data_IF_433915335241
#
_entry.id   IF_433915335241
#
_cell.length_a   1.000
_cell.length_b   1.000
_cell.length_c   1.000
_cell.angle_alpha   90.00
_cell.angle_beta   90.00
_cell.angle_gamma   90.00
#
_symmetry.space_group_name_H-M   'P 1'
#
loop_
_entity.id
_entity.type
_entity.pdbx_description
1 polymer ?
#
# COMPACT_ATOMS: atom_id res chain seq x y z
N UNK A 1 -14.25 -7.52 -57.94
CA UNK A 1 -13.60 -8.35 -58.83
C UNK A 1 -12.75 -9.35 -58.78
N UNK A 2 -12.63 -10.69 -58.21
CA UNK A 2 -13.57 -11.57 -57.68
C UNK A 2 -12.63 -12.36 -56.69
N UNK A 3 -13.67 -12.87 -55.70
CA UNK A 3 -13.89 -14.45 -56.09
C UNK A 3 -12.88 -15.56 -56.69
N UNK A 4 -12.48 -16.84 -55.65
CA UNK A 4 -12.72 -17.49 -54.28
C UNK A 4 -12.57 -19.26 -54.96
N UNK A 5 -12.26 -19.76 -53.93
CA UNK A 5 -11.67 -21.19 -54.33
C UNK A 5 -10.96 -21.96 -52.89
N UNK A 6 -11.35 -21.80 -51.70
CA UNK A 6 -12.12 -23.01 -51.59
C UNK A 6 -11.55 -24.43 -52.09
N UNK A 7 -11.01 -25.32 -51.19
CA UNK A 7 -11.35 -26.14 -50.76
C UNK A 7 -10.75 -27.46 -50.22
N UNK A 8 -10.65 -28.10 -49.09
CA UNK A 8 -10.66 -29.02 -48.94
C UNK A 8 -9.20 -30.29 -49.27
N UNK A 9 -8.97 -31.05 -48.55
CA UNK A 9 -8.78 -32.41 -48.54
C UNK A 9 -8.55 -33.24 -47.09
N UNK A 10 -9.43 -33.32 -46.21
CA UNK A 10 -9.41 -34.60 -44.89
C UNK A 10 -9.09 -35.80 -46.10
N UNK A 11 -7.97 -36.59 -45.24
CA UNK A 11 -8.07 -37.87 -44.96
C UNK A 11 -6.98 -38.56 -44.03
N UNK A 12 -7.95 -39.50 -43.77
CA UNK A 12 -8.04 -40.49 -42.18
C UNK A 12 -7.69 -41.70 -42.76
N UNK A 13 -6.87 -42.66 -41.67
CA UNK A 13 -6.88 -43.62 -41.89
C UNK A 13 -5.56 -43.77 -40.97
N UNK A 14 -5.39 -44.58 -39.60
CA UNK A 14 -5.68 -45.94 -38.79
C UNK A 14 -5.27 -47.25 -39.15
N UNK A 15 -3.93 -46.85 -38.35
CA UNK A 15 -3.29 -48.96 -37.80
C UNK A 15 -1.96 -48.28 -37.64
N UNK A 16 -1.24 -48.77 -35.84
CA UNK A 16 -1.85 -49.94 -35.64
C UNK A 16 -1.18 -50.02 -34.02
N UNK A 17 -2.12 -51.12 -33.25
CA UNK A 17 -2.01 -51.27 -32.02
C UNK A 17 -0.93 -52.60 -32.20
N UNK A 18 -0.10 -51.98 -30.76
CA UNK A 18 1.00 -52.92 -30.32
C UNK A 18 0.87 -53.11 -28.70
N UNK A 19 0.44 -54.27 -28.47
CA UNK A 19 0.30 -54.47 -26.64
C UNK A 19 1.09 -55.70 -26.84
N UNK A 20 2.45 -55.86 -25.79
CA UNK A 20 2.78 -56.95 -24.74
C UNK A 20 3.19 -55.98 -23.44
N UNK A 21 2.86 -56.36 -22.57
CA UNK A 21 2.36 -57.27 -21.50
C UNK A 21 3.72 -57.27 -20.70
N UNK A 22 4.74 -56.51 -19.77
CA UNK A 22 5.25 -56.93 -19.06
C UNK A 22 5.10 -57.16 -17.45
N UNK A 23 4.65 -58.14 -16.59
CA UNK A 23 4.54 -58.63 -15.21
C UNK A 23 5.57 -57.86 -14.40
N UNK A 24 5.69 -58.10 -12.88
CA UNK A 24 6.22 -57.61 -12.05
C UNK A 24 6.14 -57.55 -10.44
N UNK A 25 6.01 -58.40 -9.65
CA UNK A 25 4.83 -58.57 -8.69
C UNK A 25 5.29 -58.09 -7.57
N UNK A 26 4.25 -58.00 -6.13
CA UNK A 26 4.07 -57.38 -5.11
C UNK A 26 4.85 -58.16 -4.23
N UNK A 27 5.32 -57.60 -3.36
CA UNK A 27 6.18 -58.10 -2.18
C UNK A 27 5.57 -57.70 -0.62
N UNK A 28 4.31 -58.15 -0.41
CA UNK A 28 3.66 -58.01 1.09
C UNK A 28 4.19 -58.59 2.32
N UNK A 29 4.47 -57.99 3.24
CA UNK A 29 4.44 -58.29 4.09
C UNK A 29 4.11 -58.18 5.47
N UNK A 30 3.79 -59.01 5.64
CA UNK A 30 2.38 -59.62 7.21
C UNK A 30 3.83 -59.45 8.05
N UNK A 31 4.07 -59.47 9.10
CA UNK A 31 3.15 -59.02 10.40
C UNK A 31 3.19 -60.12 11.61
N UNK A 32 4.22 -59.61 12.55
CA UNK A 32 4.10 -60.53 13.94
C UNK A 32 4.28 -59.29 15.51
N UNK A 33 2.89 -59.55 16.09
CA UNK A 33 3.00 -58.84 17.25
C UNK A 33 3.86 -59.62 18.52
N UNK A 34 4.06 -58.82 19.61
CA UNK A 34 5.04 -59.13 20.42
C UNK A 34 4.28 -59.82 21.56
N UNK A 35 5.27 -60.77 22.53
CA UNK A 35 5.21 -60.86 23.72
C UNK A 35 6.50 -60.65 24.82
N UNK A 36 6.71 -60.48 25.99
CA UNK A 36 5.87 -60.50 27.13
C UNK A 36 5.97 -59.45 28.28
N UNK A 37 5.52 -59.24 29.31
CA UNK A 37 5.80 -58.66 30.52
C UNK A 37 6.21 -59.98 31.30
N UNK A 38 6.93 -59.41 32.44
CA UNK A 38 6.89 -59.53 34.16
C UNK A 38 8.88 -60.67 34.09
N UNK A 39 9.69 -59.85 35.09
CA UNK A 39 9.04 -59.27 36.38
C UNK A 39 10.79 -58.95 37.20
N UNK A 40 10.94 -58.04 37.96
CA UNK A 40 11.77 -58.14 38.83
C UNK A 40 13.52 -58.22 39.55
N UNK A 41 14.30 -56.81 39.36
CA UNK A 41 15.01 -56.56 40.31
C UNK A 41 16.45 -55.41 39.78
N UNK A 42 16.51 -54.93 40.36
CA UNK A 42 17.84 -54.35 40.49
C UNK A 42 17.62 -52.50 40.66
N UNK A 43 17.92 -52.03 41.07
CA UNK A 43 17.90 -50.15 41.13
C UNK A 43 19.83 -49.96 41.10
N UNK A 44 19.77 -49.45 40.17
CA UNK A 44 21.33 -48.81 40.62
C UNK A 44 21.01 -47.11 41.09
N UNK A 45 22.11 -47.07 41.58
CA UNK A 45 22.13 -45.35 42.19
C UNK A 45 21.69 -44.30 41.40
N UNK A 46 20.83 -43.13 41.77
CA UNK A 46 20.31 -41.99 41.17
C UNK A 46 22.01 -41.55 41.04
N UNK A 47 22.40 -41.27 39.22
CA UNK A 47 23.28 -39.96 39.49
C UNK A 47 22.36 -38.91 39.76
N UNK A 48 22.65 -37.27 39.74
CA UNK A 48 21.83 -36.33 39.95
C UNK A 48 21.61 -36.12 37.96
N UNK A 49 20.33 -35.95 38.52
CA UNK A 49 19.54 -34.92 37.08
C UNK A 49 19.46 -34.38 37.13
N UNK A 50 21.01 -33.36 36.36
CA UNK A 50 21.00 -32.03 36.18
C UNK A 50 19.75 -31.48 34.61
N UNK A 51 19.11 -31.00 35.49
CA UNK A 51 17.91 -30.77 34.45
C UNK A 51 18.62 -29.71 33.16
N UNK A 52 17.42 -30.29 32.54
CA UNK A 52 18.48 -29.52 31.12
C UNK A 52 17.87 -27.99 31.40
N UNK A 53 19.36 -27.06 30.81
CA UNK A 53 18.60 -25.54 31.20
C UNK A 53 17.87 -25.70 29.77
N UNK A 54 16.61 -24.30 30.09
CA UNK A 54 16.08 -24.11 29.20
C UNK A 54 16.79 -23.34 27.91
N UNK A 55 16.88 -24.26 26.74
CA UNK A 55 16.90 -23.74 25.90
C UNK A 55 16.24 -22.39 25.16
N UNK A 56 16.95 -21.27 25.70
CA UNK A 56 15.84 -20.50 25.40
C UNK A 56 15.90 -19.95 23.46
N UNK A 57 15.02 -20.76 22.76
CA UNK A 57 15.22 -20.49 21.20
C UNK A 57 14.31 -19.22 21.18
N UNK A 58 15.05 -18.04 21.27
CA UNK A 58 14.39 -16.98 20.94
C UNK A 58 14.24 -16.71 19.45
N UNK A 59 13.22 -17.38 19.05
CA UNK A 59 11.97 -17.13 18.21
C UNK A 59 12.27 -15.73 17.95
N UNK A 60 12.79 -15.49 16.65
CA UNK A 60 12.48 -13.41 16.36
C UNK A 60 11.37 -13.92 15.69
N UNK A 61 10.40 -13.42 17.01
CA UNK A 61 8.60 -13.28 16.80
C UNK A 61 8.97 -12.18 15.31
N UNK A 62 8.39 -12.59 14.41
CA UNK A 62 8.29 -11.16 13.11
C UNK A 62 7.59 -9.86 13.76
N UNK A 63 8.10 -8.74 13.93
CA UNK A 63 7.23 -7.31 14.69
C UNK A 63 6.36 -7.49 13.38
N UNK A 64 5.44 -8.28 13.94
CA UNK A 64 4.07 -7.31 13.20
C UNK A 64 3.42 -6.28 13.38
N UNK A 65 3.70 -5.12 13.22
CA UNK A 65 2.83 -3.79 13.58
C UNK A 65 1.46 -3.87 13.53
N UNK A 66 0.80 -4.59 14.30
CA UNK A 66 -0.64 -4.23 14.90
C UNK A 66 -0.29 -3.58 16.45
N UNK A 67 0.98 -3.22 16.83
CA UNK A 67 1.33 -2.98 17.97
C UNK A 67 2.49 -1.89 17.83
N UNK A 68 1.96 -0.25 18.41
CA UNK A 68 2.37 0.86 18.29
C UNK A 68 3.91 0.52 18.46
N UNK A 69 4.89 0.39 17.50
CA UNK A 69 6.57 0.21 16.88
C UNK A 69 7.27 1.20 18.62
N UNK A 70 7.94 0.88 19.46
CA UNK A 70 8.62 2.23 20.64
C UNK A 70 9.98 2.77 19.48
N UNK A 71 9.71 3.98 19.89
CA UNK A 71 10.57 5.01 19.00
C UNK A 71 11.99 4.78 18.21
N UNK A 72 12.98 4.37 18.66
CA UNK A 72 13.75 3.47 18.28
C UNK A 72 13.73 2.44 17.74
N UNK A 73 12.54 1.73 17.34
CA UNK A 73 12.52 0.80 16.10
C UNK A 73 11.58 1.00 15.16
N UNK A 74 10.94 2.63 15.24
CA UNK A 74 10.83 3.25 13.91
C UNK A 74 11.84 3.48 13.05
N UNK A 75 11.27 3.74 11.55
CA UNK A 75 11.90 4.16 10.32
C UNK A 75 12.93 4.96 10.31
N UNK A 76 12.35 6.39 10.65
CA UNK A 76 13.05 7.08 11.25
C UNK A 76 14.22 7.09 11.72
N UNK A 77 14.58 6.20 13.15
CA UNK A 77 15.49 5.94 14.18
C UNK A 77 16.51 5.24 13.36
N UNK A 78 16.16 4.51 12.34
CA UNK A 78 17.33 3.25 11.76
C UNK A 78 17.68 3.94 10.38
N UNK A 79 17.70 4.89 10.18
CA UNK A 79 18.42 5.70 8.93
C UNK A 79 18.80 7.28 9.14
N UNK A 80 19.91 7.86 8.15
CA UNK A 80 20.82 8.76 8.51
C UNK A 80 19.74 10.34 7.51
N UNK A 81 18.82 9.78 6.15
CA UNK A 81 18.06 10.72 5.49
C UNK A 81 16.97 10.72 5.41
N UNK A 82 16.16 11.09 5.10
CA UNK A 82 14.36 11.72 5.32
C UNK A 82 13.83 11.52 3.93
N UNK A 83 14.51 10.56 2.81
CA UNK A 83 13.75 10.36 1.77
C UNK A 83 13.25 8.97 1.71
N UNK A 84 11.79 9.11 1.95
CA UNK A 84 11.16 7.51 1.41
C UNK A 84 10.58 7.56 0.27
N UNK A 85 10.28 6.49 -0.60
CA UNK A 85 10.08 5.82 -1.68
C UNK A 85 8.71 5.49 -1.50
N UNK A 86 7.59 5.78 -1.79
CA UNK A 86 6.47 4.81 -1.73
C UNK A 86 6.11 4.09 -2.55
N UNK A 87 6.20 2.81 -3.24
CA UNK A 87 5.88 1.82 -4.13
C UNK A 87 4.35 1.11 -4.03
N UNK A 88 3.20 1.13 -5.00
CA UNK A 88 1.93 0.52 -4.62
C UNK A 88 1.06 0.52 -5.77
N UNK A 89 0.02 -0.27 -5.74
CA UNK A 89 -1.08 -0.73 -6.78
C UNK A 89 -2.56 0.83 -6.38
N UNK A 90 -3.20 0.66 -6.92
CA UNK A 90 -4.65 1.76 -6.73
C UNK A 90 -4.91 1.88 -5.19
N UNK A 91 -4.65 1.21 -4.34
CA UNK A 91 -5.00 1.33 -2.86
C UNK A 91 -4.10 2.47 -2.32
N UNK A 92 -2.84 2.26 -2.51
CA UNK A 92 -1.83 3.51 -1.95
C UNK A 92 -1.92 4.65 -3.34
N UNK A 93 -1.88 4.45 -4.85
CA UNK A 93 -2.22 5.66 -5.60
C UNK A 93 -3.10 6.43 -5.20
N UNK A 94 -4.22 5.87 -4.66
CA UNK A 94 -5.26 6.78 -3.71
C UNK A 94 -5.41 7.94 -2.96
N UNK A 95 -4.16 7.69 -2.15
CA UNK A 95 -3.44 8.77 -1.11
C UNK A 95 -2.24 9.63 -1.79
N UNK A 96 -2.27 9.60 -2.93
CA UNK A 96 -1.32 10.54 -3.58
C UNK A 96 -2.00 11.55 -3.85
N UNK A 97 -1.21 12.92 -4.34
CA UNK A 97 -1.08 14.64 -4.36
C UNK A 97 -2.29 14.81 -5.71
N UNK A 98 -2.79 13.78 -6.22
CA UNK A 98 -3.54 13.39 -7.68
C UNK A 98 -4.94 13.49 -7.61
N UNK A 99 -5.07 12.95 -5.94
CA UNK A 99 -6.31 12.56 -5.29
C UNK A 99 -6.71 13.55 -4.12
N UNK A 100 -6.11 13.11 -2.62
CA UNK A 100 -6.18 13.78 -2.00
C UNK A 100 -4.76 14.64 -1.28
N UNK A 101 -3.77 13.64 -1.48
CA UNK A 101 -2.65 14.00 -0.79
C UNK A 101 -2.19 13.62 0.41
N UNK A 102 -3.04 12.72 1.14
CA UNK A 102 -3.21 12.45 2.32
C UNK A 102 -1.89 11.89 2.96
N UNK A 103 -0.71 10.84 1.78
CA UNK A 103 0.11 10.30 2.43
C UNK A 103 1.26 11.68 2.45
N UNK A 104 0.92 12.17 1.91
CA UNK A 104 2.48 13.36 1.68
C UNK A 104 2.31 14.16 2.52
N UNK A 105 0.69 15.33 3.36
CA UNK A 105 0.62 15.29 4.23
C UNK A 105 0.67 15.13 5.27
N UNK A 106 1.18 13.75 5.54
CA UNK A 106 1.02 12.87 6.78
C UNK A 106 3.16 12.92 7.37
N UNK A 107 3.35 12.46 5.42
CA UNK A 107 4.93 12.56 5.79
C UNK A 107 5.53 13.42 5.95
N UNK A 108 5.47 14.45 5.44
CA UNK A 108 5.85 16.03 5.78
C UNK A 108 6.07 16.25 6.90
N UNK A 109 4.77 16.28 7.52
CA UNK A 109 4.42 17.30 9.11
C UNK A 109 5.51 16.33 9.74
N UNK A 110 5.99 15.21 9.14
CA UNK A 110 7.41 14.39 10.40
C UNK A 110 8.46 14.38 9.42
N UNK A 111 8.88 15.50 8.23
CA UNK A 111 10.44 15.45 7.92
C UNK A 111 10.53 14.20 6.84
N UNK A 112 9.37 13.91 6.16
CA UNK A 112 9.97 12.70 4.85
C UNK A 112 9.80 13.68 4.03
N UNK A 113 10.55 13.60 2.75
CA UNK A 113 10.64 13.53 1.76
C UNK A 113 10.08 12.38 1.35
N UNK A 114 8.84 12.28 0.65
CA UNK A 114 8.08 11.29 0.11
C UNK A 114 7.54 11.25 -1.06
N UNK A 115 8.01 10.42 -1.81
CA UNK A 115 7.54 9.76 -3.62
C UNK A 115 6.10 9.28 -3.56
N UNK A 116 5.07 9.11 -4.06
CA UNK A 116 4.16 8.60 -3.95
C UNK A 116 4.59 7.72 -5.57
N UNK A 117 4.73 6.73 -5.52
CA UNK A 117 5.57 6.04 -6.67
C UNK A 117 4.03 4.72 -6.95
N UNK A 118 2.81 5.09 -7.19
CA UNK A 118 1.81 3.80 -7.12
C UNK A 118 0.97 4.72 -8.47
N UNK A 119 0.06 3.03 -8.90
CA UNK A 119 -0.90 3.38 -10.17
C UNK A 119 -1.90 2.14 -9.91
N UNK A 120 -3.21 2.64 -10.49
CA UNK A 120 -4.20 1.78 -10.55
C UNK A 120 -4.06 0.73 -11.40
N UNK A 121 -4.82 -0.74 -11.02
CA UNK A 121 -4.79 -1.35 -11.45
C UNK A 121 -2.90 -2.29 -11.25
N UNK A 122 -2.14 -2.24 -10.89
CA UNK A 122 -0.56 -2.32 -10.48
C UNK A 122 -0.38 -3.89 -10.07
N UNK A 123 0.50 -4.61 -10.78
CA UNK A 123 0.76 -5.66 -10.22
C UNK A 123 2.12 -5.75 -9.42
N UNK A 124 2.30 -6.47 -8.91
CA UNK A 124 3.68 -6.60 -8.28
C UNK A 124 4.91 -7.03 -8.79
N UNK A 125 5.03 -6.75 -10.67
CA UNK A 125 5.83 -6.57 -11.01
C UNK A 125 6.48 -5.07 -11.15
N UNK A 126 4.93 -4.21 -11.36
CA UNK A 126 5.38 -3.22 -11.18
C UNK A 126 6.35 -2.22 -10.46
N UNK A 127 6.61 -2.66 -9.59
CA UNK A 127 7.71 -2.31 -8.26
C UNK A 127 9.28 -1.97 -9.18
N UNK A 128 9.80 -3.09 -10.32
CA UNK A 128 10.45 -3.47 -10.89
C UNK A 128 10.76 -2.54 -11.39
N UNK A 129 9.77 -1.77 -12.41
CA UNK A 129 9.82 -0.69 -13.27
C UNK A 129 9.86 0.54 -12.52
N UNK A 130 9.29 1.10 -11.02
CA UNK A 130 9.86 1.58 -10.43
C UNK A 130 10.88 1.99 -9.52
N UNK A 131 11.70 0.58 -9.09
CA UNK A 131 13.22 0.79 -9.06
C UNK A 131 14.32 1.09 -10.36
N UNK A 132 14.15 0.72 -11.60
CA UNK A 132 14.57 0.68 -12.55
C UNK A 132 14.75 2.35 -12.63
N UNK A 133 13.60 3.24 -12.37
CA UNK A 133 13.78 4.22 -12.36
C UNK A 133 14.27 5.22 -11.55
N UNK A 134 14.11 4.63 -10.02
CA UNK A 134 13.82 5.45 -9.14
C UNK A 134 14.70 5.06 -8.05
N UNK A 135 15.42 4.04 -8.45
CA UNK A 135 16.20 3.40 -7.28
C UNK A 135 17.43 4.14 -7.37
N UNK A 136 18.16 4.93 -8.28
CA UNK A 136 19.73 5.50 -8.63
C UNK A 136 19.47 7.20 -8.13
N UNK A 137 18.18 7.43 -7.58
CA UNK A 137 17.35 8.72 -6.85
C UNK A 137 18.50 9.06 -5.63
N UNK A 138 18.90 7.56 -5.11
CA UNK A 138 19.44 7.48 -3.63
C UNK A 138 17.78 7.79 -2.33
N UNK A 139 17.55 6.82 -2.12
CA UNK A 139 16.38 6.70 -1.42
C UNK A 139 17.02 5.93 0.54
N UNK A 140 16.30 6.69 1.29
CA UNK A 140 16.97 6.42 2.73
C UNK A 140 15.73 5.02 3.14
N UNK A 141 14.74 5.20 3.04
CA UNK A 141 13.65 3.85 3.44
C UNK A 141 12.48 3.71 2.19
N UNK A 142 11.98 2.32 2.05
CA UNK A 142 11.06 2.36 1.36
C UNK A 142 9.76 1.63 2.25
N UNK A 143 8.37 2.20 1.15
CA UNK A 143 7.35 1.52 1.89
C UNK A 143 6.25 0.96 0.43
N UNK A 144 6.25 -0.44 0.41
CA UNK A 144 6.09 -1.17 -0.32
C UNK A 144 4.11 -1.54 -0.06
N UNK A 145 3.39 -1.31 -0.85
CA UNK A 145 1.88 -2.12 -0.91
C UNK A 145 1.67 -2.52 -1.92
N UNK A 146 2.40 -3.49 -2.45
CA UNK A 146 2.09 -4.50 -4.10
C UNK A 146 1.41 -5.71 -3.50
N UNK A 147 0.15 -5.80 -4.19
CA UNK A 147 -0.44 -7.37 -4.24
C UNK A 147 -2.13 -7.18 -3.95
N UNK A 148 -2.76 -6.18 -4.37
CA UNK A 148 -4.34 -6.17 -4.46
C UNK A 148 -4.62 -6.30 -5.91
N UNK A 149 -3.64 -6.82 -6.49
CA UNK A 149 -3.79 -7.44 -7.79
C UNK A 149 -3.13 -7.99 -7.93
N UNK A 150 -3.25 -9.10 -7.75
CA UNK A 150 -2.26 -10.86 -7.10
C UNK A 150 -3.08 -11.76 -8.35
N UNK A 151 -2.44 -12.44 -9.47
CA UNK A 151 -2.58 -13.69 -10.50
C UNK A 151 -3.11 -14.77 -9.87
N UNK A 152 -2.85 -14.79 -8.37
CA UNK A 152 -3.60 -16.34 -7.83
C UNK A 152 -2.03 -16.92 -8.46
N UNK A 153 -0.72 -16.68 -8.55
CA UNK A 153 0.54 -17.52 -8.65
C UNK A 153 1.57 -16.75 -7.33
N UNK A 154 1.75 -17.71 -6.13
CA UNK A 154 2.36 -17.21 -5.12
C UNK A 154 3.50 -17.12 -5.15
N UNK A 155 4.51 -18.04 -5.65
CA UNK A 155 5.40 -18.23 -6.56
C UNK A 155 6.63 -17.09 -7.11
N UNK A 156 5.72 -16.81 -8.37
CA UNK A 156 5.59 -15.58 -9.01
C UNK A 156 5.19 -14.27 -7.91
N UNK A 157 4.56 -14.12 -7.28
CA UNK A 157 4.76 -12.83 -6.30
C UNK A 157 5.52 -13.07 -5.29
N UNK A 158 6.48 -14.18 -4.53
CA UNK A 158 7.29 -14.17 -3.92
C UNK A 158 8.44 -13.68 -4.88
N UNK A 159 8.77 -14.41 -6.03
CA UNK A 159 10.40 -13.98 -6.73
C UNK A 159 10.28 -12.27 -7.09
N UNK A 160 9.14 -11.71 -7.43
CA UNK A 160 9.42 -9.89 -7.52
C UNK A 160 9.38 -9.48 -6.41
N UNK A 161 8.32 -10.08 -5.18
CA UNK A 161 8.82 -9.12 -3.92
C UNK A 161 9.94 -9.15 -3.06
N UNK A 162 10.85 -10.34 -3.13
CA UNK A 162 12.04 -10.85 -2.54
C UNK A 162 13.25 -9.56 -3.59
N UNK A 163 13.18 -9.81 -4.63
CA UNK A 163 13.83 -9.07 -5.51
C UNK A 163 13.60 -7.37 -4.91
N UNK A 164 12.64 -7.04 -4.97
CA UNK A 164 12.64 -5.55 -4.54
C UNK A 164 12.91 -5.22 -3.36
N UNK A 165 13.08 -5.96 -2.04
CA UNK A 165 13.75 -6.24 -1.06
C UNK A 165 15.19 -6.24 -1.03
N UNK A 166 15.52 -6.67 -2.27
CA UNK A 166 17.01 -7.24 -2.27
C UNK A 166 17.59 -6.17 -2.80
N UNK A 167 16.93 -5.47 -3.55
CA UNK A 167 17.52 -4.05 -4.49
C UNK A 167 17.21 -2.79 -3.19
N UNK A 168 16.40 -2.92 -2.26
CA UNK A 168 16.24 -1.55 -1.83
C UNK A 168 17.34 -1.64 -0.64
N UNK A 169 18.02 -3.54 0.07
CA UNK A 169 18.84 -3.57 0.77
C UNK A 169 20.34 -2.33 0.58
N UNK A 170 20.72 -2.00 1.97
CA UNK A 170 20.43 -2.38 3.08
C UNK A 170 19.38 -1.33 3.77
N UNK A 171 18.91 -0.38 2.72
CA UNK A 171 17.63 0.25 3.81
C UNK A 171 16.40 -0.48 4.03
N UNK A 172 15.97 -0.11 5.40
CA UNK A 172 14.36 0.00 5.53
C UNK A 172 13.32 -0.18 4.20
N UNK A 173 13.00 -1.71 4.72
CA UNK A 173 11.58 -1.53 3.95
C UNK A 173 10.57 -2.01 4.63
N UNK A 174 9.39 -1.27 4.61
CA UNK A 174 7.87 -0.80 5.13
C UNK A 174 6.92 -2.00 3.92
N UNK A 175 7.07 -3.59 4.41
CA UNK A 175 5.85 -4.39 3.49
C UNK A 175 4.44 -4.33 4.38
N UNK A 176 3.57 -3.52 3.75
CA UNK A 176 2.08 -3.75 4.18
C UNK A 176 1.65 -4.66 3.49
N UNK A 177 0.77 -5.39 4.18
CA UNK A 177 0.11 -6.58 3.77
C UNK A 177 -1.26 -5.99 3.52
N UNK A 178 -1.88 -6.75 2.62
CA UNK A 178 -3.14 -6.49 1.60
C UNK A 178 -4.00 -6.54 2.49
N UNK A 179 -5.37 -6.00 2.27
CA UNK A 179 -6.91 -6.58 2.79
C UNK A 179 -7.09 -7.59 1.89
N UNK A 180 -7.97 -8.51 3.21
CA UNK A 180 -8.76 -10.50 2.59
C UNK A 180 -9.68 -10.24 1.87
N UNK A 181 -9.85 -8.73 0.75
CA UNK A 181 -11.13 -8.61 0.50
C UNK A 181 -11.41 -9.91 -0.51
N UNK A 182 -10.66 -11.02 -0.78
CA UNK A 182 -10.90 -12.41 -1.26
C UNK A 182 -9.94 -13.59 -0.62
N UNK A 183 -10.16 -14.34 -0.66
CA UNK A 183 -9.49 -15.48 -0.13
C UNK A 183 -8.13 -15.77 -0.35
N UNK A 184 -7.82 -16.00 -1.73
CA UNK A 184 -6.50 -15.51 -2.73
C UNK A 184 -5.43 -14.32 -1.71
N UNK A 185 -5.78 -13.64 -1.27
CA UNK A 185 -5.05 -12.42 -0.34
C UNK A 185 -4.20 -13.14 0.81
N UNK A 186 -4.45 -13.98 1.22
CA UNK A 186 -4.14 -14.53 2.17
C UNK A 186 -2.46 -15.08 1.76
N UNK A 187 -2.41 -15.34 0.67
CA UNK A 187 -0.87 -15.63 -0.40
C UNK A 187 -0.24 -14.95 -0.34
N UNK A 188 -0.65 -13.95 -0.71
CA UNK A 188 0.10 -12.56 -0.70
C UNK A 188 0.26 -12.02 0.86
N UNK A 189 0.02 -12.24 1.85
CA UNK A 189 -0.10 -11.72 3.43
C UNK A 189 1.55 -12.63 4.16
N UNK A 190 1.04 -14.31 3.49
CA UNK A 190 2.05 -15.24 3.94
C UNK A 190 3.10 -14.68 3.43
N UNK A 191 3.25 -14.30 2.27
CA UNK A 191 4.50 -14.19 1.29
C UNK A 191 5.44 -12.62 2.07
N UNK A 192 4.58 -12.08 2.51
CA UNK A 192 4.81 -10.43 3.25
C UNK A 192 5.81 -11.06 4.08
N UNK A 193 5.10 -11.45 5.02
CA UNK A 193 5.58 -12.24 6.33
C UNK A 193 6.94 -13.00 6.26
N UNK A 194 6.97 -13.95 4.91
CA UNK A 194 8.03 -14.73 5.25
C UNK A 194 9.33 -13.86 4.91
N UNK A 195 8.88 -12.45 4.03
CA UNK A 195 10.01 -11.56 3.50
C UNK A 195 11.00 -11.00 4.62
N UNK A 196 9.59 -10.89 5.96
CA UNK A 196 9.92 -10.28 7.27
C UNK A 196 10.71 -11.44 8.38
N UNK A 197 10.71 -11.95 8.54
CA UNK A 197 11.61 -13.56 8.59
C UNK A 197 12.96 -13.73 8.09
N UNK A 198 12.74 -13.53 7.14
CA UNK A 198 14.31 -13.92 5.93
C UNK A 198 14.95 -12.96 5.90
N UNK A 199 14.71 -11.35 6.08
CA UNK A 199 15.23 -9.99 5.84
C UNK A 199 15.51 -9.25 7.09
N UNK A 200 16.40 -8.47 7.68
CA UNK A 200 16.56 -7.99 9.05
C UNK A 200 16.05 -6.61 9.02
N UNK A 201 16.06 -6.02 7.91
CA UNK A 201 15.82 -4.60 6.99
C UNK A 201 14.26 -4.62 6.64
N UNK A 202 13.44 -5.74 6.96
CA UNK A 202 11.91 -5.58 6.10
C UNK A 202 10.85 -5.38 7.86
N UNK A 203 10.22 -4.56 7.75
CA UNK A 203 9.05 -4.51 8.73
C UNK A 203 7.96 -4.59 8.02
N UNK A 204 7.16 -4.91 8.81
CA UNK A 204 5.62 -5.27 8.06
C UNK A 204 4.58 -4.76 9.23
N UNK A 205 3.81 -3.61 8.06
CA UNK A 205 2.65 -2.73 8.52
C UNK A 205 1.59 -4.06 8.26
N UNK A 206 0.45 -4.54 9.22
CA UNK A 206 -0.19 -5.49 9.35
C UNK A 206 -2.01 -4.58 8.46
N UNK A 207 -1.60 -4.29 7.68
CA UNK A 207 -2.90 -2.89 7.18
C UNK A 207 -4.06 -4.10 7.01
N UNK A 208 -3.81 -5.61 6.62
CA UNK A 208 -5.04 -6.26 6.88
C UNK A 208 -5.70 -6.49 8.01
N UNK A 209 -4.85 -6.47 8.98
CA UNK A 209 -5.71 -6.58 10.35
C UNK A 209 -6.22 -5.36 10.47
N UNK A 210 -5.64 -3.71 10.03
CA UNK A 210 -6.60 -2.31 10.65
C UNK A 210 -7.27 -2.32 9.46
N UNK A 211 -7.73 -3.08 8.24
CA UNK A 211 -8.71 -2.97 7.34
C UNK A 211 -10.02 -3.81 7.75
N UNK A 212 -9.82 -4.94 8.41
CA UNK A 212 -10.58 -6.37 9.18
C UNK A 212 -11.52 -5.43 10.05
N UNK A 213 -10.42 -4.39 10.87
CA UNK A 213 -11.06 -3.87 12.40
C UNK A 213 -12.30 -2.57 11.78
N UNK A 214 -11.69 -2.12 10.97
CA UNK A 214 -13.00 -0.94 10.38
C UNK A 214 -13.35 -1.11 9.11
N UNK A 215 -14.37 -1.77 8.74
CA UNK A 215 -15.03 -1.35 7.44
C UNK A 215 -15.66 -0.68 6.93
N UNK A 216 -15.42 0.74 7.61
CA UNK A 216 -15.58 2.27 7.17
C UNK A 216 -14.44 2.53 6.33
N UNK A 217 -13.80 1.83 6.62
CA UNK A 217 -12.24 2.65 5.68
C UNK A 217 -11.75 1.87 4.86
N UNK A 218 -12.79 0.74 4.03
CA UNK A 218 -13.57 0.42 2.30
C UNK A 218 -14.29 0.82 1.61
N UNK A 219 -14.50 0.54 0.61
CA UNK A 219 -15.94 0.87 -0.19
C UNK A 219 -16.38 -0.45 -0.22
N UNK A 220 -17.67 -0.11 -0.90
CA UNK A 220 -18.34 -1.53 -0.71
C UNK A 220 -18.00 -2.99 -1.71
N UNK A 221 -16.66 -2.71 -2.01
CA UNK A 221 -16.05 -3.99 -2.67
C UNK A 221 -14.89 -4.57 -1.84
N UNK A 222 -14.63 -3.69 -0.09
CA UNK A 222 -13.76 -4.16 0.45
C UNK A 222 -12.35 -3.91 0.09
N UNK A 223 -12.07 -2.95 -0.71
CA UNK A 223 -10.44 -2.63 -1.40
C UNK A 223 -10.46 -1.33 -1.18
N UNK A 224 -11.26 -0.91 -1.71
CA UNK A 224 -10.75 0.63 -2.53
C UNK A 224 -11.19 1.36 -1.19
N UNK A 225 -10.22 2.43 -1.02
CA UNK A 225 -10.08 3.36 0.56
C UNK A 225 -11.56 4.40 0.34
N UNK A 226 -11.95 4.54 1.54
CA UNK A 226 -13.19 5.94 1.38
C UNK A 226 -11.79 6.93 1.24
N UNK A 227 -12.44 8.07 1.97
CA UNK A 227 -12.03 9.14 2.22
C UNK A 227 -11.20 9.08 3.73
N UNK A 228 -11.69 8.86 4.41
CA UNK A 228 -11.04 8.48 6.02
C UNK A 228 -10.42 7.32 5.76
N UNK A 229 -10.28 5.92 5.27
CA UNK A 229 -9.44 5.14 4.82
C UNK A 229 -8.04 5.96 4.48
N UNK A 230 -8.20 6.77 3.44
CA UNK A 230 -7.03 7.06 3.08
C UNK A 230 -6.13 7.90 3.93
N UNK A 231 -6.58 8.30 4.73
CA UNK A 231 -6.39 8.81 5.94
C UNK A 231 -6.16 8.30 7.09
N UNK A 232 -6.43 7.09 6.86
CA UNK A 232 -5.81 6.11 8.43
C UNK A 232 -4.87 5.37 7.83
N UNK A 233 -5.01 4.65 6.43
CA UNK A 233 -3.37 4.49 5.97
C UNK A 233 -2.10 5.45 5.64
N UNK A 234 -2.49 6.42 5.64
CA UNK A 234 -1.18 7.51 5.62
C UNK A 234 -0.78 7.68 7.00
N UNK A 235 -1.77 7.68 7.82
CA UNK A 235 -1.37 7.61 9.54
C UNK A 235 -0.65 6.64 9.97
N UNK A 236 -0.88 5.15 9.49
CA UNK A 236 -0.17 3.75 9.66
C UNK A 236 1.46 3.57 9.23
N UNK A 237 1.02 4.11 8.17
CA UNK A 237 2.67 4.43 7.34
C UNK A 237 3.21 5.19 8.37
N UNK A 238 2.69 6.53 8.60
CA UNK A 238 3.72 7.87 9.33
C UNK A 238 4.30 7.17 10.78
N UNK A 239 3.03 6.08 11.39
CA UNK A 239 3.25 5.77 12.61
C UNK A 239 4.46 4.69 12.50
N UNK A 240 4.48 3.99 11.75
CA UNK A 240 5.99 3.09 11.16
C UNK A 240 6.94 3.74 11.16
N UNK A 241 7.04 4.85 9.92
CA UNK A 241 8.26 5.60 9.72
C UNK A 241 8.47 6.72 10.94
N UNK A 242 7.99 7.40 11.85
CA UNK A 242 8.06 7.77 12.99
C UNK A 242 8.21 9.49 12.17
N UNK A 243 9.01 9.73 12.97
CA UNK A 243 9.99 11.58 12.61
C UNK A 243 11.19 11.17 11.93
N UNK A 244 11.90 11.67 10.59
CA UNK A 244 13.09 11.40 9.87
C UNK A 244 13.65 12.08 10.60
N UNK A 245 14.89 11.76 10.28
CA UNK A 245 16.18 12.16 11.42
C UNK A 245 16.69 13.93 10.50
N UNK A 246 16.35 13.92 9.66
CA UNK A 246 16.50 15.50 8.98
C UNK A 246 15.12 15.78 8.72
N UNK A 247 15.24 17.52 8.22
CA UNK A 247 14.34 18.41 7.67
C UNK A 247 14.82 19.34 7.01
N UNK A 248 14.08 19.90 6.22
CA UNK A 248 12.61 19.70 5.78
C UNK A 248 12.02 18.44 5.06
N UNK A 249 10.78 18.25 5.53
CA UNK A 249 10.00 17.00 4.93
C UNK A 249 9.61 18.24 3.10
N UNK A 250 9.41 17.45 2.48
CA UNK A 250 8.80 17.92 1.07
C UNK A 250 7.97 16.60 0.41
N UNK A 251 6.75 16.76 -0.37
CA UNK A 251 6.48 16.17 -1.57
C UNK A 251 6.83 16.11 -2.42
N UNK A 252 7.61 14.74 -3.13
CA UNK A 252 8.02 14.71 -4.16
C UNK A 252 7.65 14.57 -5.26
N UNK A 253 7.67 15.16 -6.87
CA UNK A 253 6.76 14.77 -7.69
C UNK A 253 7.16 13.05 -8.41
N UNK A 254 6.06 12.48 -8.41
CA UNK A 254 6.34 11.09 -8.88
C UNK A 254 5.82 11.42 -10.51
N UNK A 255 6.30 10.27 -11.58
CA UNK A 255 6.38 9.86 -12.67
C UNK A 255 5.08 9.40 -13.35
N UNK A 256 5.04 8.59 -12.17
CA UNK A 256 4.13 7.06 -11.76
C UNK A 256 2.38 7.73 -11.99
N UNK A 257 1.89 8.14 -12.75
CA UNK A 257 0.23 8.77 -12.68
C UNK A 257 -0.64 8.11 -13.65
N UNK A 258 0.10 7.10 -14.43
CA UNK A 258 -1.00 6.02 -14.86
C UNK A 258 -2.24 5.19 -14.39
N UNK A 259 -3.43 6.03 -14.29
CA UNK A 259 -4.40 5.41 -13.64
C UNK A 259 -5.78 4.89 -14.76
N UNK A 260 -5.04 4.84 -16.08
CA UNK A 260 -6.03 4.13 -17.39
C UNK A 260 -7.06 2.99 -16.50
N UNK A 261 -6.14 2.39 -15.77
CA UNK A 261 -6.74 1.17 -15.57
C UNK A 261 -8.29 1.15 -14.86
N UNK A 262 -8.08 2.28 -14.14
CA UNK A 262 -9.67 2.51 -12.98
C UNK A 262 -10.39 3.09 -14.44
N UNK A 263 -11.37 2.21 -14.89
CA UNK A 263 -12.21 2.45 -15.33
C UNK A 263 -13.89 2.32 -15.11
N UNK A 264 -14.08 3.96 -15.07
CA UNK A 264 -15.93 4.18 -14.87
C UNK A 264 -16.46 3.67 -13.51
N UNK A 265 -15.94 3.97 -12.17
CA UNK A 265 -16.94 4.07 -11.39
C UNK A 265 -16.79 5.47 -10.22
N UNK A 266 -15.52 6.05 -10.48
CA UNK A 266 -15.32 7.49 -9.70
C UNK A 266 -16.07 8.38 -10.83
N UNK A 267 -17.30 9.21 -10.72
CA UNK A 267 -17.47 10.37 -11.13
C UNK A 267 -16.60 11.14 -10.80
N UNK A 268 -15.86 12.21 -11.14
CA UNK A 268 -15.64 13.16 -11.02
C UNK A 268 -15.93 14.09 -10.29
N UNK A 269 -15.65 13.86 -8.56
CA UNK A 269 -16.57 14.80 -7.71
C UNK A 269 -15.65 15.65 -8.54
N UNK A 270 -16.53 17.22 -9.30
CA UNK A 270 -15.92 18.12 -9.60
C UNK A 270 -16.35 18.92 -7.90
N UNK A 271 -14.26 19.34 -7.76
CA UNK A 271 -14.52 19.75 -6.85
C UNK A 271 -14.79 21.34 -7.36
N UNK A 272 -15.88 22.03 -7.14
CA UNK A 272 -15.93 23.40 -7.30
C UNK A 272 -14.94 24.36 -6.61
N UNK A 273 -13.85 24.51 -7.32
CA UNK A 273 -13.09 25.83 -6.41
C UNK A 273 -14.47 26.82 -6.22
N UNK A 274 -14.51 27.19 -5.21
CA UNK A 274 -15.32 28.23 -4.57
C UNK A 274 -14.44 29.28 -5.07
N UNK A 275 -15.04 29.87 -6.07
CA UNK A 275 -14.31 31.42 -6.55
C UNK A 275 -15.06 32.26 -5.97
N UNK A 276 -14.69 33.19 -4.88
CA UNK A 276 -15.74 34.08 -4.43
C UNK A 276 -15.76 35.08 -5.43
N UNK A 277 -16.55 35.19 -5.99
CA UNK A 277 -17.04 36.21 -7.30
C UNK A 277 -18.51 36.94 -6.54
N UNK A 278 -17.74 38.13 -5.97
CA UNK A 278 -18.95 39.25 -6.16
C UNK A 278 -19.92 39.29 -7.04
N UNK A 279 -21.25 39.16 -6.22
CA UNK A 279 -22.36 39.08 -7.08
C UNK A 279 -22.44 40.67 -7.15
N UNK A 280 -22.43 41.41 -8.05
CA UNK A 280 -23.11 43.08 -8.70
C UNK A 280 -24.32 42.25 -8.77
N UNK A 281 -25.86 43.04 -8.63
CA UNK A 281 -27.01 42.54 -8.72
C UNK A 281 -27.30 43.44 -9.93
N UNK A 282 -27.48 43.24 -10.79
CA UNK A 282 -28.23 43.96 -12.38
C UNK A 282 -29.44 43.54 -11.90
N UNK A 283 -30.30 44.94 -11.83
CA UNK A 283 -31.13 45.49 -12.04
C UNK A 283 -32.69 45.14 -13.00
N UNK A 284 -33.14 44.98 -12.98
CA UNK A 284 -34.39 44.19 -13.38
C UNK A 284 -35.13 45.70 -13.97
N UNK A 285 -35.51 45.86 -15.38
CA UNK A 285 -36.22 46.61 -15.71
C UNK A 285 -37.94 46.72 -15.48
N UNK A 286 -38.18 47.32 -15.06
CA UNK A 286 -39.91 48.15 -14.91
C UNK A 286 -40.03 49.33 -15.39
N UNK A 287 -40.97 49.21 -16.33
CA UNK A 287 -41.41 50.11 -17.15
C UNK A 287 -42.58 51.66 -16.16
N UNK A 288 -42.67 52.49 -16.64
CA UNK A 288 -42.93 53.45 -15.74
C UNK A 288 -44.40 53.61 -14.95
N UNK A 289 -44.69 54.70 -14.41
CA UNK A 289 -45.65 55.24 -13.99
C UNK A 289 -44.79 56.88 -12.63
N UNK A 290 -46.03 57.32 -13.24
CA UNK A 290 -45.69 59.01 -13.20
C UNK A 290 -46.22 59.38 -11.58
N UNK A 291 -44.86 61.01 -11.34
CA UNK A 291 -45.11 62.33 -10.78
C UNK A 291 -45.34 61.88 -9.66
N UNK A 292 -45.32 63.33 -8.55
CA UNK A 292 -44.64 64.59 -8.29
C UNK A 292 -43.70 64.66 -7.03
N UNK A 293 -42.39 65.32 -7.31
CA UNK A 293 -42.14 66.36 -6.32
C UNK A 293 -41.57 66.26 -4.70
N UNK A 294 -40.61 67.38 -4.28
CA UNK A 294 -40.29 67.74 -3.28
C UNK A 294 -39.19 67.04 -2.29
N UNK A 295 -38.54 67.49 -1.82
CA UNK A 295 -37.48 69.23 -1.46
C UNK A 295 -36.45 68.59 -0.81
N UNK A 296 -35.75 69.41 -1.50
CA UNK A 296 -34.50 69.78 -0.37
C UNK A 296 -34.54 70.28 1.40
N UNK A 297 -33.68 69.94 2.57
CA UNK A 297 -33.04 70.89 3.32
C UNK A 297 -30.96 70.56 3.25
N UNK A 298 -30.07 71.29 3.00
CA UNK A 298 -29.17 71.53 3.42
C UNK A 298 -28.34 71.65 5.06
N UNK A 299 -26.90 71.76 4.72
CA UNK A 299 -26.52 71.75 5.71
C UNK A 299 -26.17 70.60 6.59
N UNK A 300 -24.71 71.03 7.49
CA UNK A 300 -23.55 71.86 7.61
C UNK A 300 -22.26 70.60 7.73
N UNK A 301 -21.35 71.74 7.70
CA UNK A 301 -20.07 71.02 8.19
C UNK A 301 -19.42 72.04 8.15
N UNK A 302 -18.44 72.32 9.56
CA UNK A 302 -17.59 73.34 9.46
C UNK A 302 -16.48 72.24 10.00
N UNK A 303 -15.17 72.71 9.24
CA UNK A 303 -13.82 73.31 9.73
C UNK A 303 -12.80 72.41 10.03
N UNK A 304 -10.86 72.58 10.13
CA UNK A 304 -10.44 73.10 9.31
C UNK A 304 -9.28 72.85 9.34
N UNK A 305 -8.42 73.07 8.51
CA UNK A 305 -7.11 73.50 8.53
C UNK A 305 -5.91 72.38 9.08
N UNK A 306 -4.69 72.17 8.41
CA UNK A 306 -3.69 72.27 9.20
C UNK A 306 -2.30 71.92 8.16
N UNK A 307 -1.55 72.80 7.60
CA UNK A 307 -1.05 72.47 6.51
C UNK A 307 0.76 71.58 7.06
N UNK A 308 1.41 70.59 5.97
CA UNK A 308 2.49 71.19 5.73
C UNK A 308 3.68 70.23 6.28
N UNK A 309 5.02 69.48 5.41
CA UNK A 309 5.50 68.39 5.16
C UNK A 309 6.99 68.74 6.11
N UNK A 310 7.92 67.66 6.36
CA UNK A 310 9.38 67.40 6.53
C UNK A 310 9.55 65.98 5.98
N UNK A 311 10.45 65.99 4.43
CA UNK A 311 11.77 64.83 4.59
C UNK A 311 12.60 64.91 5.20
N UNK A 312 13.31 63.16 5.50
CA UNK A 312 14.07 62.93 6.27
C UNK A 312 14.34 61.21 6.07
#
# INVERSE_FOLDING_TARGET
MEAAMFLRRVALLLGLLAVVSACGAAASGQGVDPPATAAVGGLPPATPTTAPEPTTTTSTAVVRTTVTLPLDAKVGARVAGNRVLLIGDSVMASTSQRYGGEMCDALVALGWQAEVDAESGRFVDFGDRVLDERLAAGWDAAVILLGNNYGEDQPTYRRYLEAMVMRLSPQPVVLLTVTEFKPSRAEVNAVIFEMAQKYPNVVVLDWAVVSAADPSITGADGLHLTDPGRSVLAQQVAEVLGTAPTQPGKCLASSFRDDSSATETATPTTVKKSTKTTTTVARATTTPVTDPAATDPAGTDPGTSGSSPGTG
#
